data_IF_932768559065
#
_entry.id   IF_932768559065
#
_cell.length_a   1.000
_cell.length_b   1.000
_cell.length_c   1.000
_cell.angle_alpha   90.00
_cell.angle_beta   90.00
_cell.angle_gamma   90.00
#
_symmetry.space_group_name_H-M   'P 1'
#
loop_
_entity.id
_entity.type
_entity.pdbx_description
1 polymer ?
#
# COMPACT_ATOMS: atom_id res chain seq x y z
N UNK A 1 14.29 -11.85 4.01
CA UNK A 1 15.62 -11.62 2.60
C UNK A 1 14.72 -11.05 1.82
N UNK A 2 15.12 -9.94 1.20
CA UNK A 2 15.09 -9.02 0.08
C UNK A 2 15.40 -9.08 -1.21
N UNK A 3 14.76 -9.29 -1.81
CA UNK A 3 15.38 -10.20 -3.86
C UNK A 3 15.20 -8.53 -4.03
N UNK A 4 16.39 -8.86 -4.88
CA UNK A 4 16.62 -7.95 -6.15
C UNK A 4 15.73 -6.91 -6.93
N UNK A 5 14.80 -7.27 -6.45
CA UNK A 5 13.48 -6.88 -7.26
C UNK A 5 12.75 -6.08 -6.45
N UNK A 6 13.14 -6.25 -5.14
CA UNK A 6 12.08 -5.36 -4.66
C UNK A 6 13.24 -4.00 -4.55
N UNK A 7 14.77 -4.68 -4.14
CA UNK A 7 15.44 -3.17 -3.65
C UNK A 7 15.50 -1.99 -4.97
N UNK A 8 15.49 -3.05 -5.81
CA UNK A 8 15.54 -1.49 -7.47
C UNK A 8 13.91 -0.91 -7.41
N UNK A 9 13.04 -1.15 -6.52
CA UNK A 9 11.84 -0.28 -6.62
C UNK A 9 12.22 1.01 -5.71
N UNK A 10 13.09 0.77 -4.60
CA UNK A 10 13.82 1.84 -4.20
C UNK A 10 14.86 2.74 -4.78
N UNK A 11 15.28 2.02 -5.43
CA UNK A 11 16.57 2.74 -6.17
C UNK A 11 15.80 3.60 -7.44
N UNK A 12 14.93 3.16 -8.18
CA UNK A 12 14.10 3.41 -9.33
C UNK A 12 13.16 4.99 -8.73
N UNK A 13 12.74 4.54 -6.66
CA UNK A 13 12.32 5.57 -7.03
C UNK A 13 12.56 6.63 -6.21
N UNK A 14 13.88 6.61 -6.44
CA UNK A 14 15.01 7.90 -5.78
C UNK A 14 16.09 7.67 -6.95
N UNK A 15 16.07 7.81 -8.04
CA UNK A 15 16.80 8.46 -9.30
C UNK A 15 18.58 7.51 -9.28
N UNK A 16 17.89 6.44 -8.68
CA UNK A 16 19.42 5.71 -8.31
C UNK A 16 20.23 6.34 -6.86
N UNK A 17 19.72 7.44 -6.54
CA UNK A 17 20.64 8.16 -5.60
C UNK A 17 20.71 6.81 -4.30
N UNK A 18 21.98 6.42 -3.76
CA UNK A 18 21.86 5.33 -2.86
C UNK A 18 21.62 6.15 -1.49
N UNK A 19 21.89 6.88 -1.07
CA UNK A 19 21.40 7.17 0.41
C UNK A 19 20.11 7.45 0.37
N UNK A 20 19.65 8.30 -0.35
CA UNK A 20 17.79 8.98 0.16
C UNK A 20 17.07 7.18 -0.55
N UNK A 21 17.66 6.21 -1.33
CA UNK A 21 16.77 4.96 -1.99
C UNK A 21 17.22 4.31 -0.51
N UNK A 22 17.94 3.94 0.53
CA UNK A 22 18.37 3.51 1.84
C UNK A 22 17.68 4.08 2.31
N UNK A 23 17.90 5.46 3.08
CA UNK A 23 16.75 6.27 3.60
C UNK A 23 15.37 5.51 3.93
N UNK A 24 14.98 5.35 2.84
CA UNK A 24 13.38 5.29 2.08
C UNK A 24 13.23 4.05 2.80
N UNK A 25 14.16 2.94 2.61
CA UNK A 25 14.22 1.52 2.46
C UNK A 25 13.78 1.01 4.04
N UNK A 26 14.91 1.88 5.09
CA UNK A 26 14.93 1.55 6.67
C UNK A 26 13.43 2.06 6.91
N UNK A 27 12.58 3.36 6.54
CA UNK A 27 11.42 3.88 6.85
C UNK A 27 10.69 2.77 6.38
N UNK A 28 10.45 2.15 5.56
CA UNK A 28 9.55 0.84 4.93
C UNK A 28 9.60 -0.29 5.22
N UNK A 29 10.92 -0.78 5.68
CA UNK A 29 11.28 -1.93 6.98
C UNK A 29 10.42 -1.52 7.97
N UNK A 30 11.01 -0.51 8.86
CA UNK A 30 9.98 -0.38 10.05
C UNK A 30 8.71 -0.52 9.73
N UNK A 31 8.16 0.88 9.08
CA UNK A 31 6.64 0.49 8.74
C UNK A 31 6.21 -0.51 8.67
N UNK A 32 6.58 -1.58 7.54
CA UNK A 32 6.15 -3.24 7.43
C UNK A 32 6.57 -3.82 8.91
N UNK A 33 7.05 -3.77 9.92
CA UNK A 33 7.37 -4.89 10.61
C UNK A 33 6.15 -4.05 11.75
N UNK A 34 5.90 -2.86 12.00
CA UNK A 34 4.70 -2.12 12.60
C UNK A 34 3.41 -2.56 12.34
N UNK A 35 2.93 -2.43 10.83
CA UNK A 35 1.70 -2.33 10.60
C UNK A 35 1.44 -3.90 9.67
N UNK A 36 2.68 -4.44 9.42
CA UNK A 36 2.09 -6.09 8.20
C UNK A 36 2.97 -6.82 8.96
N UNK A 37 2.84 -7.34 10.57
CA UNK A 37 3.49 -8.21 10.90
C UNK A 37 3.71 -9.97 10.23
N UNK A 38 2.83 -9.88 9.67
CA UNK A 38 2.77 -11.41 9.67
C UNK A 38 2.91 -11.58 7.88
N UNK A 39 3.92 -10.54 7.24
CA UNK A 39 3.86 -10.18 5.83
C UNK A 39 3.23 -10.08 4.58
N UNK A 40 1.67 -9.77 5.26
CA UNK A 40 0.62 -9.96 4.39
C UNK A 40 -0.84 -9.76 5.55
N UNK A 41 -2.14 -8.93 4.55
CA UNK A 41 -3.34 -8.81 5.00
C UNK A 41 -3.91 -9.60 4.49
N UNK A 42 -4.57 -10.07 4.97
CA UNK A 42 -5.81 -11.05 4.44
C UNK A 42 -7.16 -10.45 4.33
N UNK A 43 -7.62 -10.92 3.12
CA UNK A 43 -9.11 -10.19 2.86
C UNK A 43 -9.70 -10.72 4.45
N UNK A 44 -9.92 -11.53 4.82
CA UNK A 44 -10.44 -11.81 5.91
C UNK A 44 -10.56 -11.40 7.30
N UNK A 45 -9.38 -10.09 6.87
CA UNK A 45 -9.38 -9.07 8.16
C UNK A 45 -9.74 -7.17 7.21
N UNK A 46 -10.52 -7.64 6.49
CA UNK A 46 -10.69 -6.29 5.65
C UNK A 46 -12.01 -6.25 5.02
N UNK A 47 -13.20 -7.51 5.46
CA UNK A 47 -13.92 -7.86 4.55
C UNK A 47 -15.04 -6.76 4.37
N UNK A 48 -14.87 -5.54 5.56
CA UNK A 48 -15.90 -4.40 5.39
C UNK A 48 -15.72 -3.42 4.36
N UNK A 49 -14.11 -3.15 4.36
CA UNK A 49 -13.25 -2.50 3.53
C UNK A 49 -13.41 -3.03 2.18
N UNK A 50 -13.29 -4.26 1.61
CA UNK A 50 -13.75 -5.19 0.66
C UNK A 50 -15.11 -4.55 -0.10
N UNK A 51 -15.83 -4.90 0.81
CA UNK A 51 -17.54 -4.86 0.64
C UNK A 51 -17.86 -3.36 0.45
N UNK A 52 -17.51 -2.07 0.44
CA UNK A 52 -17.69 -0.66 0.62
C UNK A 52 -17.08 -1.09 -1.15
N UNK A 53 -16.54 -1.60 -1.66
CA UNK A 53 -15.64 -1.36 -3.66
C UNK A 53 -16.05 0.85 -3.68
N UNK A 54 -15.10 0.74 -2.68
CA UNK A 54 -14.51 2.02 -2.85
C UNK A 54 -13.23 2.26 -3.61
N UNK A 55 -12.53 1.65 -4.09
CA UNK A 55 -11.09 1.33 -4.53
C UNK A 55 -11.07 0.55 -5.88
N UNK A 56 -11.10 0.81 -6.90
CA UNK A 56 -11.03 0.19 -8.01
C UNK A 56 -9.25 0.11 -8.81
N UNK A 57 -9.05 -1.18 -8.95
CA UNK A 57 -7.55 -0.84 -9.63
C UNK A 57 -7.43 -1.40 -10.87
N UNK A 58 -8.10 -0.94 -12.46
CA UNK A 58 -7.83 -1.50 -13.11
C UNK A 58 -7.58 -0.98 -14.55
N UNK A 59 -6.48 -1.49 -15.17
CA UNK A 59 -5.60 -0.59 -16.22
C UNK A 59 -4.93 0.70 -15.86
N UNK A 60 -4.15 1.31 -16.73
CA UNK A 60 -3.20 2.11 -17.27
C UNK A 60 -3.12 3.08 -17.56
N UNK A 61 -2.91 4.22 -17.64
CA UNK A 61 -3.24 5.70 -18.24
C UNK A 61 -2.10 5.34 -19.61
N UNK A 62 -1.94 6.47 -20.31
CA UNK A 62 -1.69 6.91 -21.82
C UNK A 62 0.04 6.46 -21.48
N UNK A 63 1.18 6.47 -20.26
CA UNK A 63 2.42 6.33 -19.96
C UNK A 63 2.69 5.20 -19.27
N UNK A 64 1.45 4.13 -19.34
CA UNK A 64 1.60 2.94 -18.33
C UNK A 64 1.74 2.63 -17.13
N UNK A 65 1.18 3.79 -16.48
CA UNK A 65 1.42 4.26 -15.19
C UNK A 65 0.05 3.10 -14.14
N UNK A 66 -0.35 2.71 -13.43
CA UNK A 66 -0.97 1.86 -13.22
C UNK A 66 -2.41 2.91 -12.38
N UNK A 67 -3.56 2.85 -12.87
CA UNK A 67 -5.01 3.63 -12.71
C UNK A 67 -5.39 2.80 -11.22
N UNK A 68 -5.68 3.62 -10.19
CA UNK A 68 -6.76 3.59 -9.04
C UNK A 68 -7.67 4.36 -9.09
N UNK A 69 -8.72 4.00 -8.99
CA UNK A 69 -10.30 4.68 -8.33
C UNK A 69 -10.78 4.98 -7.45
N UNK A 70 -10.79 6.14 -6.64
CA UNK A 70 -10.77 6.15 -5.36
C UNK A 70 -12.42 6.77 -5.30
N UNK A 71 -13.53 5.92 -4.90
CA UNK A 71 -14.88 6.84 -4.23
C UNK A 71 -15.09 7.23 -3.01
N UNK A 72 -14.62 8.64 -3.29
CA UNK A 72 -14.25 9.38 -1.82
C UNK A 72 -16.01 9.19 -0.87
N UNK A 73 -16.86 9.83 -2.05
CA UNK A 73 -18.00 9.60 -1.26
C UNK A 73 -18.97 8.67 -0.88
N UNK A 74 -18.34 7.16 -1.16
CA UNK A 74 -18.30 5.83 -0.52
C UNK A 74 -17.92 5.88 0.97
N UNK A 75 -17.11 6.71 1.31
CA UNK A 75 -16.08 6.51 2.90
C UNK A 75 -17.17 7.63 3.87
N UNK A 76 -17.66 6.70 4.96
CA UNK A 76 -18.14 7.32 5.48
C UNK A 76 -17.44 6.66 6.95
N UNK A 77 -17.28 7.48 7.29
CA UNK A 77 -16.47 8.27 9.19
C UNK A 77 -17.09 6.95 10.30
N UNK A 78 -18.93 7.17 10.08
CA UNK A 78 -19.53 6.60 11.08
C UNK A 78 -19.94 4.97 10.69
N UNK A 79 -19.80 4.52 9.58
CA UNK A 79 -19.78 2.96 9.66
C UNK A 79 -18.54 2.79 9.61
N UNK A 80 -17.27 2.80 10.95
CA UNK A 80 -16.25 2.32 10.88
C UNK A 80 -16.62 1.63 12.80
N UNK A 81 -16.38 0.57 12.56
CA UNK A 81 -16.49 -0.37 13.73
C UNK A 81 -14.82 0.24 14.35
N UNK A 82 -15.18 0.49 15.44
CA UNK A 82 -13.39 1.11 16.19
C UNK A 82 -13.02 0.25 16.54
N UNK A 83 -13.61 -1.02 17.02
CA UNK A 83 -12.71 -2.43 17.26
C UNK A 83 -12.22 -3.34 16.06
N UNK A 84 -13.00 -3.15 14.88
CA UNK A 84 -11.76 -3.27 13.56
C UNK A 84 -10.80 -2.76 13.37
N UNK A 85 -10.57 -1.52 14.19
CA UNK A 85 -9.35 -0.88 14.15
C UNK A 85 -8.21 -0.59 15.10
N UNK A 86 -8.68 -1.63 16.19
CA UNK A 86 -7.66 -2.18 17.53
C UNK A 86 -6.62 -2.43 17.35
#
# INVERSE_FOLDING_TARGET
EHDDLMLRRFLRARDLNIEKSTAMFLKYLKWRREFVPRGFISESEIPNEIRKEKVFVQGFDKKGRPLAVIMVGKHTSDDRDLEETK
#
